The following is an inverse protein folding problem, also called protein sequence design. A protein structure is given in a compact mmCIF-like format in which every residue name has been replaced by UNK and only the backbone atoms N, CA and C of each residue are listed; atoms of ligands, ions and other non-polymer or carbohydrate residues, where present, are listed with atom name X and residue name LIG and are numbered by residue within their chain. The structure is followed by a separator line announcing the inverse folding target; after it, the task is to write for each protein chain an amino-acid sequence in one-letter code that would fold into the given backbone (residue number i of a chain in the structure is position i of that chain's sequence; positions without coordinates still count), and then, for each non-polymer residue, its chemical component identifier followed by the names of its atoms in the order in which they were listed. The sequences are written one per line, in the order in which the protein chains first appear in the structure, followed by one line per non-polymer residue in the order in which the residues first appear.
data_IF_196775626436
#
_entry.id   IF_196775626436
#
_cell.length_a   1.000
_cell.length_b   1.000
_cell.length_c   1.000
_cell.angle_alpha   90.00
_cell.angle_beta   90.00
_cell.angle_gamma   90.00
#
_symmetry.space_group_name_H-M   'P 1'
#
loop_
_entity.id
_entity.type
_entity.pdbx_description
1 polymer ?
#
# COMPACT_ATOMS: atom_id res chain seq x y z
N UNK A 1 -9.46 8.69 -18.10
CA UNK A 1 -10.28 7.41 -16.85
C UNK A 1 -9.11 7.30 -15.94
N UNK A 2 -8.93 7.78 -14.73
CA UNK A 2 -7.78 7.46 -14.08
C UNK A 2 -7.73 5.96 -13.59
N UNK A 3 -6.72 4.70 -14.02
CA UNK A 3 -6.26 3.74 -13.81
C UNK A 3 -5.98 3.57 -12.14
N UNK A 4 -7.38 3.06 -11.08
CA UNK A 4 -6.97 3.27 -9.80
C UNK A 4 -6.55 1.12 -9.61
N UNK A 5 -5.37 1.20 -9.15
CA UNK A 5 -5.23 -0.16 -8.78
C UNK A 5 -5.17 -0.35 -7.42
N UNK A 6 -6.17 -1.34 -6.66
CA UNK A 6 -6.77 -1.46 -5.35
C UNK A 6 -5.40 -2.43 -4.92
N UNK A 7 -5.02 -3.01 -3.92
CA UNK A 7 -4.35 -4.02 -3.45
C UNK A 7 -5.41 -4.12 -2.13
N UNK A 8 -5.95 -5.33 -1.79
CA UNK A 8 -6.66 -5.65 -0.50
C UNK A 8 -5.93 -5.97 0.43
N UNK A 9 -5.07 -5.88 1.76
CA UNK A 9 -4.58 -6.65 2.98
C UNK A 9 -5.39 -7.73 3.38
N UNK A 10 -4.90 -8.34 4.21
CA UNK A 10 -5.22 -9.67 5.13
C UNK A 10 -6.09 -9.05 6.09
N UNK A 11 -6.48 -8.12 6.63
CA UNK A 11 -7.25 -7.73 7.59
C UNK A 11 -8.12 -6.74 7.56
N UNK A 12 -8.75 -6.56 6.31
CA UNK A 12 -9.95 -5.74 5.76
C UNK A 12 -8.80 -4.47 5.55
N UNK A 13 -7.66 -4.05 5.04
CA UNK A 13 -6.95 -3.14 4.81
C UNK A 13 -6.55 -2.80 3.28
N UNK A 14 -6.54 -1.67 3.22
CA UNK A 14 -6.90 -1.62 1.30
C UNK A 14 -5.75 -0.44 1.23
N UNK A 15 -4.45 -0.69 0.00
CA UNK A 15 -3.87 0.09 -0.35
C UNK A 15 -4.52 0.68 -1.99
N UNK A 16 -4.62 1.60 -2.14
CA UNK A 16 -5.15 2.18 -3.35
C UNK A 16 -4.13 3.39 -3.99
N UNK A 17 -4.21 3.13 -5.30
CA UNK A 17 -2.91 3.43 -6.11
C UNK A 17 -3.76 4.61 -7.44
N UNK A 18 -3.78 5.59 -7.44
CA UNK A 18 -4.69 6.22 -8.75
C UNK A 18 -3.92 6.89 -9.09
N UNK A 19 -3.68 7.45 -10.29
CA UNK A 19 -2.58 8.18 -11.54
C UNK A 19 -3.56 9.39 -12.09
N UNK A 20 -3.15 10.64 -11.81
CA UNK A 20 -3.94 11.61 -12.25
C UNK A 20 -3.15 12.38 -13.29
N UNK A 21 -3.68 12.09 -14.80
CA UNK A 21 -3.51 12.30 -16.58
C UNK A 21 -3.14 13.96 -16.07
N UNK A 22 -3.66 14.85 -15.85
CA UNK A 22 -4.27 15.94 -15.67
C UNK A 22 -2.62 16.75 -15.31
N UNK A 23 -2.39 15.93 -13.92
CA UNK A 23 -1.02 16.91 -13.55
C UNK A 23 -0.06 16.32 -13.62
N UNK A 24 0.06 15.03 -13.48
CA UNK A 24 1.33 13.86 -13.24
C UNK A 24 1.32 13.65 -11.91
N UNK A 25 0.06 13.55 -11.26
CA UNK A 25 0.51 13.36 -10.15
C UNK A 25 -0.38 11.92 -9.50
N UNK A 26 0.49 11.09 -8.50
CA UNK A 26 0.03 9.76 -8.09
C UNK A 26 -1.15 10.15 -6.80
N UNK A 27 -2.18 9.82 -6.64
CA UNK A 27 -2.85 9.75 -5.07
C UNK A 27 -2.92 8.48 -4.76
N UNK A 28 -2.38 8.31 -3.36
CA UNK A 28 -2.13 7.15 -2.80
C UNK A 28 -3.11 7.30 -1.40
N UNK A 29 -4.44 6.54 -1.05
CA UNK A 29 -4.91 5.95 -0.38
C UNK A 29 -4.26 4.67 0.70
N UNK A 30 -4.15 5.05 2.02
CA UNK A 30 -3.26 3.60 2.70
C UNK A 30 -4.95 3.67 3.94
N UNK A 31 -5.39 2.47 3.82
CA UNK A 31 -6.77 1.99 4.49
C UNK A 31 -6.10 1.29 5.55
N UNK A 32 -6.45 1.07 6.93
CA UNK A 32 -6.83 -0.11 7.81
C UNK A 32 -7.99 -0.46 8.34
N UNK A 33 -9.14 -0.14 7.46
CA UNK A 33 -10.75 -0.56 8.29
C UNK A 33 -10.90 0.41 9.14
N UNK A 34 -9.80 1.21 9.58
CA UNK A 34 -10.63 2.33 11.34
C UNK A 34 -10.15 3.59 10.55
N UNK A 35 -9.02 3.84 10.01
CA UNK A 35 -8.24 5.01 9.90
C UNK A 35 -8.07 5.06 8.04
N UNK A 36 -7.72 6.21 7.55
CA UNK A 36 -7.21 6.47 5.88
C UNK A 36 -6.35 7.41 5.96
N UNK A 37 -5.07 7.46 5.28
CA UNK A 37 -4.09 7.90 5.04
C UNK A 37 -4.01 8.26 3.58
N UNK A 38 -4.36 9.88 2.99
CA UNK A 38 -4.51 10.02 2.11
C UNK A 38 -3.09 10.86 1.63
N UNK A 39 -2.48 10.49 0.55
CA UNK A 39 -1.36 11.14 0.22
C UNK A 39 -1.72 11.84 -1.47
N UNK A 40 -1.01 12.76 -2.29
CA UNK A 40 -0.76 13.40 -3.19
C UNK A 40 0.74 13.65 -3.94
N UNK A 41 1.29 12.52 -4.19
CA UNK A 41 2.54 12.79 -4.64
C UNK A 41 2.44 13.48 -6.35
N UNK A 42 3.80 14.17 -6.75
CA UNK A 42 4.43 14.08 -7.82
C UNK A 42 4.87 12.86 -8.17
N UNK A 43 5.42 13.32 -9.63
CA UNK A 43 5.86 12.11 -10.36
C UNK A 43 7.46 11.77 -9.30
N UNK A 44 8.19 12.81 -9.33
CA UNK A 44 9.61 12.34 -8.48
C UNK A 44 9.03 11.80 -7.56
N UNK A 45 8.44 12.83 -6.29
CA UNK A 45 8.52 12.20 -5.43
C UNK A 45 7.88 10.71 -4.62
N UNK A 46 6.77 10.23 -5.95
CA UNK A 46 6.43 9.04 -6.43
C UNK A 46 7.53 7.51 -6.58
N UNK A 47 8.59 8.25 -7.78
CA UNK A 47 9.97 7.56 -7.85
C UNK A 47 11.03 7.64 -6.74
N UNK A 48 10.92 8.59 -5.71
CA UNK A 48 11.82 8.22 -4.19
C UNK A 48 11.33 7.53 -3.33
N UNK A 49 9.95 7.68 -3.54
CA UNK A 49 9.31 6.20 -2.71
C UNK A 49 9.51 5.06 -3.08
N UNK A 50 9.18 4.92 -4.49
CA UNK A 50 9.50 3.55 -5.22
C UNK A 50 11.18 3.13 -5.21
N UNK A 51 12.14 3.70 -4.84
CA UNK A 51 13.62 3.43 -4.65
C UNK A 51 13.66 3.12 -3.07
N UNK A 52 12.83 3.46 -1.82
CA UNK A 52 13.05 2.96 -0.74
C UNK A 52 13.07 1.48 -0.85
N UNK A 53 14.09 0.96 -0.93
CA UNK A 53 14.37 -0.46 -0.61
C UNK A 53 13.99 -0.91 0.92
N UNK A 54 12.63 -1.13 1.28
CA UNK A 54 12.79 -1.48 3.00
C UNK A 54 13.00 -3.71 2.70
N UNK A 55 13.55 -3.86 3.55
CA UNK A 55 13.34 -4.88 4.60
C UNK A 55 12.70 -5.59 5.16
N UNK A 56 11.13 -5.78 4.92
CA UNK A 56 10.05 -6.78 4.95
C UNK A 56 10.86 -8.09 5.72
N UNK A 57 11.05 -8.10 6.99
CA UNK A 57 10.97 -8.67 7.69
C UNK A 57 9.43 -9.43 8.32
N UNK A 58 9.06 -10.44 7.79
CA UNK A 58 7.51 -11.00 7.70
C UNK A 58 7.97 -11.87 8.79
N UNK A 59 7.80 -11.86 10.35
CA UNK A 59 7.80 -12.98 11.25
C UNK A 59 7.15 -14.32 11.04
N UNK A 60 7.91 -14.88 10.35
CA UNK A 60 7.15 -16.56 9.95
C UNK A 60 6.94 -16.82 11.53
N UNK A 61 5.38 -16.89 11.72
CA UNK A 61 4.40 -17.51 12.81
C UNK A 61 4.44 -18.97 12.38
N UNK A 62 6.00 -19.20 12.99
CA UNK A 62 6.17 -21.00 13.01
C UNK A 62 5.20 -21.36 13.98
N UNK A 63 4.91 -20.50 15.17
CA UNK A 63 4.17 -21.09 16.63
C UNK A 63 2.45 -21.40 15.98
N UNK A 64 2.13 -21.12 14.74
CA UNK A 64 0.52 -21.19 14.18
C UNK A 64 0.41 -22.72 14.08
N UNK A 65 1.22 -23.68 13.91
CA UNK A 65 1.66 -25.15 13.18
C UNK A 65 1.08 -25.88 14.27
N UNK A 66 1.60 -25.81 15.66
CA UNK A 66 1.38 -26.35 16.99
C UNK A 66 0.07 -26.64 17.47
N UNK A 67 -0.95 -25.62 16.87
CA UNK A 67 -2.70 -25.79 17.31
C UNK A 67 -3.51 -26.96 16.80
N UNK A 68 -2.72 -27.59 16.29
CA UNK A 68 -3.80 -28.79 15.18
C UNK A 68 -2.82 -30.09 15.64
N UNK A 69 -2.59 -30.23 16.88
CA UNK A 69 -2.33 -32.00 17.34
C UNK A 69 -2.89 -32.55 17.98
#
# INVERSE_FOLDING_TARGET
MRKIFQFDGLDGETLSVGECKQDDRIALCISNGERETHMLLSRDEWEELMDLRYKFTVPSNEAALTAVQ
#
